data_IF_378714756653
#
_entry.id   IF_378714756653
#
_cell.length_a   1.000
_cell.length_b   1.000
_cell.length_c   1.000
_cell.angle_alpha   90.00
_cell.angle_beta   90.00
_cell.angle_gamma   90.00
#
_symmetry.space_group_name_H-M   'P 1'
#
loop_
_entity.id
_entity.type
_entity.pdbx_description
1 polymer ?
#
# COMPACT_ATOMS: atom_id res chain seq x y z
N UNK A 1 -26.74 4.02 5.05
CA UNK A 1 -25.38 5.39 4.56
C UNK A 1 -24.91 4.28 3.84
N UNK A 2 -24.28 3.34 4.31
CA UNK A 2 -23.43 2.40 3.46
C UNK A 2 -23.45 2.31 1.85
N UNK A 3 -24.47 2.53 1.04
CA UNK A 3 -25.01 1.91 -0.08
C UNK A 3 -24.10 2.93 -0.96
N UNK A 4 -24.18 4.48 -0.68
CA UNK A 4 -23.32 5.54 -1.80
C UNK A 4 -21.75 5.40 -1.27
N UNK A 5 -21.43 5.40 -0.12
CA UNK A 5 -20.13 5.17 0.65
C UNK A 5 -19.38 4.12 -0.17
N UNK A 6 -20.26 3.15 -0.49
CA UNK A 6 -19.57 1.70 -1.06
C UNK A 6 -19.35 2.46 -2.50
N UNK A 7 -20.16 2.52 -3.42
CA UNK A 7 -20.22 2.81 -4.42
C UNK A 7 -19.36 3.87 -5.10
N UNK A 8 -18.93 4.73 -3.90
CA UNK A 8 -17.77 6.28 -4.05
C UNK A 8 -16.69 5.06 -4.10
N UNK A 9 -16.39 4.84 -3.29
CA UNK A 9 -15.01 3.76 -3.04
C UNK A 9 -14.51 3.10 -4.17
N UNK A 10 -15.60 2.01 -4.90
CA UNK A 10 -15.70 1.02 -5.88
C UNK A 10 -14.96 2.04 -7.29
N UNK A 11 -15.85 3.50 -6.68
CA UNK A 11 -15.46 4.33 -8.70
C UNK A 11 -14.11 4.60 -7.87
N UNK A 12 -13.39 4.99 -7.02
CA UNK A 12 -12.12 5.57 -6.29
C UNK A 12 -10.96 4.27 -6.26
N UNK A 13 -11.60 3.02 -6.45
CA UNK A 13 -10.24 1.87 -6.27
C UNK A 13 -8.95 1.77 -7.11
N UNK A 14 -9.66 2.74 -8.29
CA UNK A 14 -8.21 2.46 -9.50
C UNK A 14 -7.52 3.46 -9.05
N UNK A 15 -7.77 4.45 -7.94
CA UNK A 15 -6.86 5.53 -7.70
C UNK A 15 -6.04 5.13 -5.85
N UNK A 16 -7.24 4.89 -5.69
CA UNK A 16 -6.16 3.95 -4.08
C UNK A 16 -5.67 2.46 -4.82
N UNK A 17 -5.44 2.38 -5.42
CA UNK A 17 -4.31 1.23 -5.84
C UNK A 17 -3.46 1.78 -6.66
N UNK A 18 -3.60 2.98 -7.09
CA UNK A 18 -2.33 4.06 -7.89
C UNK A 18 -1.52 3.97 -6.73
N UNK A 19 -2.27 4.98 -5.62
CA UNK A 19 -1.75 5.74 -4.65
C UNK A 19 -0.83 4.79 -3.81
N UNK A 20 -0.94 2.92 -3.40
CA UNK A 20 -0.42 2.37 -3.01
C UNK A 20 0.99 1.49 -3.70
N UNK A 21 0.67 1.54 -4.93
CA UNK A 21 1.95 1.45 -6.01
C UNK A 21 2.89 2.45 -5.95
N UNK A 22 2.74 4.05 -5.95
CA UNK A 22 3.56 4.92 -5.57
C UNK A 22 4.07 4.51 -4.54
N UNK A 23 3.65 4.38 -3.18
CA UNK A 23 4.52 4.19 -1.67
C UNK A 23 5.31 2.77 -1.88
N UNK A 24 5.05 1.86 -2.88
CA UNK A 24 6.03 0.94 -3.07
C UNK A 24 7.17 1.59 -3.57
N UNK A 25 6.57 2.01 -4.24
CA UNK A 25 7.96 2.51 -4.94
C UNK A 25 8.51 3.82 -4.43
N UNK A 26 8.18 4.49 -3.84
CA UNK A 26 8.53 5.37 -2.56
C UNK A 26 9.78 4.56 -1.59
N UNK A 27 9.14 3.65 -1.06
CA UNK A 27 10.21 2.94 -0.22
C UNK A 27 11.30 2.54 -1.19
N UNK A 28 10.79 1.76 -2.24
CA UNK A 28 12.15 0.99 -2.66
C UNK A 28 13.12 2.02 -2.75
N UNK A 29 12.74 3.49 -3.36
CA UNK A 29 14.01 4.62 -3.95
C UNK A 29 14.29 4.50 -2.62
N UNK A 30 13.70 4.81 -1.31
CA UNK A 30 14.63 5.34 0.05
C UNK A 30 15.45 3.97 -0.05
N UNK A 31 15.31 2.73 -0.18
CA UNK A 31 15.91 2.00 0.51
C UNK A 31 17.33 1.47 -0.84
N UNK A 32 16.97 2.59 -1.97
CA UNK A 32 18.19 2.27 -3.11
C UNK A 32 17.52 0.58 -3.71
N UNK A 33 16.87 0.29 -3.37
CA UNK A 33 16.55 -1.23 -3.85
C UNK A 33 16.39 -1.10 -5.27
N UNK A 34 16.48 0.14 -6.32
CA UNK A 34 15.63 -0.05 -7.92
C UNK A 34 16.69 -0.21 -8.11
N UNK A 35 17.55 -1.02 -8.27
CA UNK A 35 18.80 -1.63 -8.66
C UNK A 35 18.62 -3.35 -8.99
N UNK A 36 19.84 -3.35 -10.87
CA UNK A 36 19.52 -4.97 -11.49
C UNK A 36 19.80 -5.75 -10.25
N UNK A 37 20.66 -5.70 -9.63
CA UNK A 37 21.02 -6.97 -8.51
C UNK A 37 20.00 -7.00 -7.42
N UNK A 38 19.30 -6.28 -7.36
CA UNK A 38 18.04 -7.35 -6.53
C UNK A 38 16.49 -7.39 -7.06
N UNK A 39 16.47 -9.19 -6.77
CA UNK A 39 15.27 -9.55 -7.12
C UNK A 39 13.96 -8.25 -6.27
N UNK A 40 13.36 -7.33 -7.67
CA UNK A 40 12.52 -5.79 -7.31
C UNK A 40 11.19 -6.65 -6.79
N UNK A 41 10.81 -8.46 -7.04
CA UNK A 41 9.43 -8.89 -7.01
C UNK A 41 9.81 -9.39 -5.80
N UNK A 42 10.89 -9.92 -5.40
CA UNK A 42 11.06 -9.89 -3.64
C UNK A 42 10.89 -8.66 -2.55
N UNK A 43 11.46 -7.96 -2.68
CA UNK A 43 11.68 -6.62 -2.21
C UNK A 43 10.19 -5.64 -2.26
N UNK A 44 9.41 -5.76 -3.36
CA UNK A 44 8.43 -5.22 -3.26
C UNK A 44 7.05 -6.18 -2.59
N UNK A 45 7.05 -7.53 -2.43
CA UNK A 45 6.59 -8.09 -1.44
C UNK A 45 6.71 -7.84 0.22
N UNK A 46 7.91 -7.62 0.28
CA UNK A 46 8.64 -7.04 1.67
C UNK A 46 7.85 -5.84 1.57
N UNK A 47 8.14 -4.38 1.38
CA UNK A 47 7.42 -3.25 1.58
C UNK A 47 5.77 -3.48 1.21
N UNK A 48 5.10 -4.13 0.61
CA UNK A 48 3.50 -4.50 0.73
C UNK A 48 3.40 -5.24 2.24
N UNK A 49 4.19 -6.03 2.67
CA UNK A 49 3.90 -6.80 3.75
C UNK A 49 3.77 -5.83 4.78
N UNK A 50 5.07 -5.03 4.73
CA UNK A 50 5.11 -3.50 5.81
C UNK A 50 4.55 -2.90 6.34
N UNK A 51 3.45 -2.23 4.80
CA UNK A 51 2.44 -1.83 4.36
C UNK A 51 0.95 -2.11 5.05
N UNK A 52 1.26 -3.99 5.29
CA UNK A 52 0.16 -4.21 5.57
C UNK A 52 -0.21 -4.44 7.09
N UNK A 53 1.13 -4.89 7.79
CA UNK A 53 1.23 -4.30 9.07
C UNK A 53 1.20 -3.38 9.89
N UNK A 54 1.16 -2.08 8.85
CA UNK A 54 1.10 -0.62 9.48
C UNK A 54 -0.41 -0.56 9.47
N UNK A 55 -1.07 -0.75 8.56
CA UNK A 55 -2.63 -0.25 8.20
C UNK A 55 -3.21 -1.52 9.49
N UNK A 56 -2.71 -2.62 10.04
CA UNK A 56 -3.14 -3.19 10.67
C UNK A 56 -3.14 -2.40 12.14
N UNK A 57 -1.88 -1.55 12.27
CA UNK A 57 -1.19 -0.67 13.94
C UNK A 57 -2.43 0.06 13.36
N UNK A 58 -2.88 0.86 12.45
CA UNK A 58 -3.97 2.41 12.51
C UNK A 58 -5.33 1.30 12.68
N UNK A 59 -5.60 0.34 12.40
CA UNK A 59 -6.82 -0.29 12.60
C UNK A 59 -7.09 -0.47 13.77
N UNK A 60 -5.59 -1.03 14.91
CA UNK A 60 -6.03 -1.71 16.08
C UNK A 60 -6.10 -0.09 17.16
N UNK A 61 -5.52 1.12 16.68
CA UNK A 61 -5.59 2.23 17.41
C UNK A 61 -7.26 2.87 17.04
N UNK A 62 -7.84 2.42 15.69
CA UNK A 62 -9.21 3.18 15.80
C UNK A 62 -10.38 2.51 16.23
N UNK A 63 -10.12 1.22 17.02
CA UNK A 63 -10.83 0.32 17.56
C UNK A 63 -11.07 0.69 19.30
N UNK A 64 -9.85 1.60 19.91
CA UNK A 64 -9.43 1.98 21.03
C UNK A 64 -10.31 3.17 21.20
#
# INVERSE_FOLDING_TARGET
>A
MQKMEQLELDAHRSDIVADMRSLVEKYRTIFDWDIPEIDQSAADKLILAAMHTALDDITAKLTD
#
